data_IF_154377326061
#
_entry.id   IF_154377326061
#
_cell.length_a   1.000
_cell.length_b   1.000
_cell.length_c   1.000
_cell.angle_alpha   90.00
_cell.angle_beta   90.00
_cell.angle_gamma   90.00
#
_symmetry.space_group_name_H-M   'P 1'
#
loop_
_entity.id
_entity.type
_entity.pdbx_description
1 polymer ?
#
# COMPACT_ATOMS: atom_id res chain seq x y z
N UNK A 1 6.30 -12.24 -8.82
CA UNK A 1 5.45 -11.51 -9.11
C UNK A 1 6.55 -10.63 -8.59
N UNK A 2 6.27 -9.11 -9.01
CA UNK A 2 6.60 -7.87 -8.56
C UNK A 2 5.61 -6.66 -8.99
N UNK A 3 6.24 -6.00 -7.79
CA UNK A 3 5.41 -4.81 -8.54
C UNK A 3 5.95 -3.40 -10.07
N UNK A 4 4.91 -3.06 -10.44
CA UNK A 4 5.49 -2.30 -11.74
C UNK A 4 5.13 -0.83 -11.76
N UNK A 5 3.81 -0.66 -10.42
CA UNK A 5 3.45 1.03 -10.56
C UNK A 5 2.43 0.98 -9.10
N UNK A 6 2.37 1.75 -8.35
CA UNK A 6 1.56 1.77 -7.72
C UNK A 6 0.68 3.36 -7.46
N UNK A 7 -0.73 3.67 -6.94
CA UNK A 7 -1.01 4.67 -7.25
C UNK A 7 -1.74 5.04 -5.95
N UNK A 8 -1.88 6.34 -5.15
CA UNK A 8 -2.74 6.34 -4.04
C UNK A 8 -3.94 6.86 -4.44
N UNK A 9 -5.12 6.13 -4.23
CA UNK A 9 -6.21 6.70 -4.51
C UNK A 9 -7.30 7.27 -2.69
N UNK A 10 -8.03 7.01 -2.99
CA UNK A 10 -9.49 8.10 -2.21
C UNK A 10 -9.24 7.19 -0.84
N UNK A 11 -9.84 7.48 -0.01
CA UNK A 11 -10.17 6.70 1.14
C UNK A 11 -9.12 5.67 1.89
N UNK A 12 -7.74 6.50 1.25
CA UNK A 12 -6.42 5.70 2.11
C UNK A 12 -6.44 4.09 1.46
N UNK A 13 -6.96 4.14 -0.07
CA UNK A 13 -6.50 2.63 -0.61
C UNK A 13 -5.27 3.58 -1.75
N UNK A 14 -4.76 2.27 -1.76
CA UNK A 14 -3.50 2.44 -2.64
C UNK A 14 -3.73 1.28 -3.77
N UNK A 15 -3.69 1.92 -5.02
CA UNK A 15 -3.88 0.25 -6.66
C UNK A 15 -2.73 -0.34 -6.34
N UNK A 16 -1.95 -1.06 -6.50
CA UNK A 16 -1.06 -1.67 -6.85
C UNK A 16 -1.05 -2.69 -8.19
N UNK A 17 0.23 -2.15 -9.40
CA UNK A 17 0.14 -2.55 -10.54
C UNK A 17 1.04 -3.76 -10.43
N UNK A 18 0.94 -5.20 -11.12
CA UNK A 18 1.81 -6.11 -10.86
C UNK A 18 2.25 -6.38 -12.16
N UNK A 19 3.26 -7.18 -12.20
CA UNK A 19 3.82 -7.75 -13.40
C UNK A 19 3.31 -8.71 -14.46
N UNK A 20 2.21 -8.80 -13.42
CA UNK A 20 1.23 -9.93 -14.44
C UNK A 20 0.60 -9.85 -15.05
N UNK A 21 0.41 -8.26 -15.25
CA UNK A 21 -0.94 -7.19 -15.62
C UNK A 21 -2.21 -7.16 -14.75
N UNK A 22 -1.93 -7.88 -13.30
CA UNK A 22 -2.90 -8.25 -12.22
C UNK A 22 -2.71 -6.77 -11.32
N UNK A 23 -4.26 -6.02 -10.99
CA UNK A 23 -3.88 -4.77 -10.39
C UNK A 23 -4.88 -5.68 -9.07
N UNK A 24 -4.30 -4.81 -7.53
CA UNK A 24 -5.00 -5.18 -6.13
C UNK A 24 -5.13 -3.86 -5.48
N UNK A 25 -6.41 -3.59 -5.42
CA UNK A 25 -6.48 -1.98 -4.52
C UNK A 25 -6.16 -2.68 -3.25
N UNK A 26 -4.99 -2.14 -2.00
CA UNK A 26 -4.71 -2.06 -0.81
C UNK A 26 -5.08 -1.18 -0.20
N UNK A 27 -6.23 -1.47 0.84
CA UNK A 27 -6.75 -1.05 1.41
C UNK A 27 -6.00 -0.79 2.64
N UNK A 28 -5.58 0.57 2.55
CA UNK A 28 -4.28 1.33 4.41
C UNK A 28 -4.89 1.51 5.42
N UNK A 29 -6.45 2.04 5.53
CA UNK A 29 -6.86 2.46 6.28
C UNK A 29 -7.37 1.24 7.17
N UNK A 30 -7.78 0.11 6.50
CA UNK A 30 -7.86 -1.18 7.79
C UNK A 30 -6.66 -1.68 8.06
N UNK A 31 -5.70 -1.29 7.74
CA UNK A 31 -4.30 -1.45 8.38
C UNK A 31 -3.64 -0.37 9.34
N UNK A 32 -3.82 0.73 9.03
CA UNK A 32 -4.06 1.48 9.94
C UNK A 32 -4.76 1.54 10.92
N UNK A 33 -6.19 1.10 11.10
CA UNK A 33 -7.05 1.03 12.40
C UNK A 33 -6.28 -0.09 13.53
N UNK A 34 -5.73 -1.11 12.56
CA UNK A 34 -5.53 -2.32 13.36
C UNK A 34 -4.14 -1.55 14.33
N UNK A 35 -2.40 -1.28 12.78
CA UNK A 35 -2.01 -0.82 13.83
C UNK A 35 -1.55 0.77 14.31
N UNK A 36 -1.65 1.21 15.27
CA UNK A 36 -1.45 2.73 15.93
C UNK A 36 -0.18 3.37 14.77
N UNK A 37 0.86 2.27 15.08
CA UNK A 37 1.99 3.33 14.73
C UNK A 37 2.13 4.15 13.61
N UNK A 38 1.07 3.60 12.28
CA UNK A 38 0.99 4.34 11.11
C UNK A 38 0.04 4.67 11.33
N UNK A 39 -0.44 5.82 12.08
CA UNK A 39 -1.33 6.84 12.26
C UNK A 39 -0.89 8.25 11.31
N UNK A 40 0.44 8.70 11.77
CA UNK A 40 0.74 9.45 10.31
C UNK A 40 0.11 9.46 8.74
N UNK A 41 0.02 8.33 8.14
CA UNK A 41 -0.63 8.20 7.37
C UNK A 41 -2.21 8.55 6.78
N UNK A 42 -2.84 8.81 8.24
CA UNK A 42 -4.06 9.54 7.94
C UNK A 42 -3.37 11.19 7.19
N UNK A 43 -2.09 11.46 7.02
CA UNK A 43 -2.28 12.68 6.55
C UNK A 43 -2.38 12.45 5.01
N UNK A 44 -3.11 12.83 4.26
CA UNK A 44 -3.38 12.78 3.08
C UNK A 44 -2.21 12.96 2.13
N UNK A 45 -0.93 14.22 2.53
CA UNK A 45 0.09 14.59 1.52
C UNK A 45 0.77 13.69 2.20
N UNK A 46 1.04 13.07 3.23
CA UNK A 46 2.16 12.01 3.26
C UNK A 46 1.76 10.97 2.62
N UNK A 47 0.43 10.08 2.58
CA UNK A 47 -0.01 9.10 1.91
C UNK A 47 0.28 8.79 0.23
N UNK A 48 0.08 10.08 -0.22
CA UNK A 48 0.21 10.80 -1.69
C UNK A 48 1.57 10.57 -2.08
N UNK A 49 2.39 10.09 -0.93
CA UNK A 49 3.75 9.94 -1.47
C UNK A 49 4.55 8.51 -1.86
N UNK A 50 3.46 7.76 -1.68
CA UNK A 50 3.38 6.41 -1.65
C UNK A 50 4.49 5.81 -2.66
N UNK A 51 6.08 5.09 -2.65
CA UNK A 51 6.69 4.52 -3.61
C UNK A 51 6.69 3.16 -3.33
N UNK A 52 7.21 2.40 -4.60
CA UNK A 52 7.36 0.85 -4.14
C UNK A 52 8.66 0.42 -5.01
N UNK A 53 8.87 -0.91 -4.24
CA UNK A 53 10.14 -1.45 -5.13
C UNK A 53 9.46 -2.67 -5.45
N UNK A 54 10.43 -3.85 -5.41
CA UNK A 54 9.93 -4.84 -6.32
C UNK A 54 8.88 -6.03 -5.80
N UNK A 55 8.64 -5.63 -4.06
CA UNK A 55 8.08 -6.62 -3.51
C UNK A 55 7.50 -5.75 -2.36
N UNK A 56 7.50 -4.76 -2.36
CA UNK A 56 6.77 -3.43 -1.17
C UNK A 56 6.64 -2.55 -1.53
N UNK A 57 5.82 -1.77 -0.95
CA UNK A 57 4.73 0.11 -1.03
C UNK A 57 5.24 0.38 0.28
N UNK A 58 5.84 1.80 0.27
CA UNK A 58 6.76 2.29 1.23
C UNK A 58 6.44 4.14 0.60
N UNK A 59 6.36 4.34 2.17
CA UNK A 59 5.95 6.13 2.60
C UNK A 59 7.55 6.48 2.58
N UNK A 60 8.16 5.69 3.60
CA UNK A 60 9.87 5.91 4.59
C UNK A 60 10.10 4.82 5.33
N UNK A 61 11.40 4.89 6.10
CA UNK A 61 11.69 4.09 6.50
C UNK A 61 11.34 2.87 7.63
N UNK A 62 9.79 3.48 8.13
CA UNK A 62 9.26 3.25 8.99
C UNK A 62 7.80 2.61 8.45
N UNK A 63 7.30 3.35 7.61
CA UNK A 63 5.90 2.88 6.69
C UNK A 63 6.16 2.05 5.70
N UNK A 64 5.89 0.50 6.08
CA UNK A 64 6.26 -0.29 4.51
C UNK A 64 4.97 -1.41 4.73
N UNK A 65 4.58 -2.03 3.35
CA UNK A 65 4.03 -3.05 3.33
C UNK A 65 4.34 -4.11 2.43
N UNK A 66 4.48 -5.36 3.27
CA UNK A 66 5.42 -6.40 1.84
C UNK A 66 4.17 -6.67 0.73
N UNK A 67 4.47 -7.01 -0.22
CA UNK A 67 3.53 -7.57 -1.75
C UNK A 67 2.63 -9.25 -0.67
N UNK A 68 3.27 -9.51 0.35
CA UNK A 68 2.57 -10.53 0.62
C UNK A 68 1.32 -10.12 1.91
N UNK A 69 1.73 -9.02 2.37
CA UNK A 69 0.65 -8.35 3.15
C UNK A 69 -0.34 -7.96 2.17
N UNK A 70 -0.08 -7.32 1.23
CA UNK A 70 -1.34 -6.84 0.31
C UNK A 70 -1.86 -7.71 -0.46
N UNK A 71 -1.42 -8.65 -0.94
CA UNK A 71 -2.22 -10.12 -1.58
C UNK A 71 -2.89 -10.82 -0.27
N UNK A 72 -2.44 -11.35 1.01
CA UNK A 72 -3.74 -11.26 1.87
C UNK A 72 -4.53 -10.66 2.13
N UNK A 73 -4.41 -9.12 1.99
CA UNK A 73 -5.50 -8.23 2.05
C UNK A 73 -6.58 -8.50 0.51
N UNK A 74 -6.01 -8.44 0.03
CA UNK A 74 -6.92 -8.75 -1.37
C UNK A 74 -7.32 -9.99 -1.39
N UNK A 75 -7.47 -11.13 -1.36
CA UNK A 75 -8.10 -12.31 -1.39
C UNK A 75 -8.78 -12.61 -0.27
N UNK A 76 -10.05 -12.17 -0.67
CA UNK A 76 -11.24 -12.30 0.31
C UNK A 76 -12.26 -13.36 -0.60
#
# INVERSE_FOLDING_TARGET
>A
MKLINVEPKDNYVVRVFLDDNSIVDFDVKAELERIACYKPLYDNALFKTVRFKNKRIYWNEQFDFHLDQILAQGIL
#
